data_IF_545502785223
#
_entry.id   IF_545502785223
#
_cell.length_a   1.000
_cell.length_b   1.000
_cell.length_c   1.000
_cell.angle_alpha   90.00
_cell.angle_beta   90.00
_cell.angle_gamma   90.00
#
_symmetry.space_group_name_H-M   'P 1'
#
loop_
_entity.id
_entity.type
_entity.pdbx_description
1 polymer ?
#
# COMPACT_ATOMS: atom_id res chain seq x y z
N UNK A 1 1.08 41.07 -48.64
CA UNK A 1 1.98 40.10 -48.81
C UNK A 1 2.79 39.29 -47.05
N UNK A 2 2.29 38.25 -47.18
CA UNK A 2 2.87 37.56 -46.12
C UNK A 2 3.91 37.79 -44.90
N UNK A 3 3.98 36.97 -43.36
CA UNK A 3 4.71 37.34 -42.57
C UNK A 3 6.19 36.74 -42.55
N UNK A 4 6.85 36.42 -41.36
CA UNK A 4 7.91 35.96 -40.78
C UNK A 4 8.71 36.24 -40.23
N UNK A 5 9.49 36.50 -39.07
CA UNK A 5 9.29 35.72 -37.82
C UNK A 5 10.56 36.15 -37.22
N UNK A 6 10.07 36.57 -35.64
CA UNK A 6 10.30 36.12 -34.41
C UNK A 6 10.98 35.04 -34.09
N UNK A 7 11.88 34.43 -33.76
CA UNK A 7 12.26 33.48 -32.74
C UNK A 7 11.32 33.09 -31.58
N UNK A 8 10.56 32.50 -31.42
CA UNK A 8 9.99 31.62 -30.33
C UNK A 8 10.47 30.28 -30.72
N UNK A 9 11.42 30.00 -30.05
CA UNK A 9 11.70 28.28 -29.86
C UNK A 9 10.13 27.70 -29.36
N UNK A 10 8.97 27.45 -30.24
CA UNK A 10 7.58 26.62 -30.09
C UNK A 10 8.59 25.22 -30.37
N UNK A 11 9.04 24.11 -29.39
CA UNK A 11 8.93 23.08 -29.22
C UNK A 11 7.90 22.58 -28.72
N UNK A 12 6.76 22.39 -29.35
CA UNK A 12 5.91 21.39 -28.61
C UNK A 12 6.38 20.14 -28.46
N UNK A 13 6.44 19.36 -27.60
CA UNK A 13 6.72 17.87 -27.36
C UNK A 13 5.85 17.33 -28.10
N UNK A 14 6.31 17.08 -29.14
CA UNK A 14 5.18 15.96 -29.97
C UNK A 14 5.85 14.54 -29.41
N UNK A 15 5.00 13.84 -28.37
CA UNK A 15 5.20 12.90 -27.78
C UNK A 15 3.79 13.29 -27.88
N UNK A 16 3.07 12.61 -29.05
CA UNK A 16 2.16 11.39 -28.94
C UNK A 16 2.49 10.20 -28.70
N UNK A 17 2.29 10.19 -27.55
CA UNK A 17 2.28 8.95 -26.69
C UNK A 17 1.51 7.85 -26.88
N UNK A 18 2.41 6.98 -27.76
CA UNK A 18 1.35 5.95 -27.99
C UNK A 18 -0.02 5.57 -27.04
N UNK A 19 -1.66 6.28 -27.52
CA UNK A 19 -2.50 5.43 -26.38
C UNK A 19 -2.38 4.37 -26.26
N UNK A 20 -1.98 3.67 -25.32
CA UNK A 20 -2.24 2.53 -24.80
C UNK A 20 -3.70 1.51 -25.30
N UNK A 21 -4.11 0.75 -25.87
CA UNK A 21 -5.38 0.42 -27.16
C UNK A 21 -6.06 -0.15 -25.80
N UNK A 22 -5.83 0.62 -24.31
CA UNK A 22 -6.80 -0.27 -22.93
C UNK A 22 -7.57 0.80 -22.74
N UNK A 23 -7.28 2.22 -23.07
CA UNK A 23 -8.16 3.67 -22.55
C UNK A 23 -9.53 3.62 -23.08
N UNK A 24 -9.88 2.58 -24.25
CA UNK A 24 -11.21 2.52 -24.28
C UNK A 24 -11.99 1.07 -23.62
N UNK A 25 -10.97 0.42 -22.98
CA UNK A 25 -11.75 -0.96 -22.14
C UNK A 25 -12.30 -0.52 -21.13
N UNK A 26 -14.05 -0.71 -20.57
CA UNK A 26 -14.68 -0.65 -19.73
C UNK A 26 -13.47 -1.12 -18.55
N UNK A 27 -14.03 -0.17 -17.58
CA UNK A 27 -13.39 -0.68 -16.17
C UNK A 27 -14.34 -1.76 -15.77
N UNK A 28 -13.17 -2.65 -16.27
CA UNK A 28 -13.59 -4.61 -15.15
C UNK A 28 -12.76 -4.28 -13.74
N UNK A 29 -13.51 -4.86 -12.88
CA UNK A 29 -12.57 -4.84 -11.38
C UNK A 29 -11.97 -5.84 -11.43
N UNK A 30 -10.73 -5.84 -11.97
CA UNK A 30 -9.54 -6.91 -11.89
C UNK A 30 -9.50 -6.73 -10.24
N UNK A 31 -9.84 -7.75 -9.60
CA UNK A 31 -9.01 -7.73 -8.08
C UNK A 31 -7.50 -7.73 -8.66
N UNK A 32 -6.95 -7.07 -7.96
CA UNK A 32 -5.33 -6.00 -7.61
C UNK A 32 -4.80 -7.16 -7.54
N UNK A 33 -4.17 -7.93 -8.84
CA UNK A 33 -3.11 -8.69 -8.90
C UNK A 33 -1.71 -8.36 -8.60
N UNK A 34 -1.08 -7.85 -7.69
CA UNK A 34 0.50 -7.31 -7.84
C UNK A 34 1.34 -8.37 -8.05
N UNK A 35 2.56 -8.26 -9.23
CA UNK A 35 2.82 -9.09 -9.77
C UNK A 35 4.25 -7.73 -9.43
N UNK A 36 5.20 -8.27 -8.73
CA UNK A 36 6.56 -7.68 -8.09
C UNK A 36 7.73 -8.73 -8.23
N UNK A 37 8.41 -9.18 -9.15
CA UNK A 37 9.66 -9.60 -9.27
C UNK A 37 9.56 -10.48 -10.66
N UNK A 38 10.22 -9.46 -11.67
CA UNK A 38 10.68 -10.12 -13.11
C UNK A 38 11.48 -8.82 -13.96
N UNK A 39 12.12 -8.74 -14.64
CA UNK A 39 13.01 -7.92 -15.73
C UNK A 39 12.07 -8.85 -16.80
N UNK A 40 11.01 -7.84 -17.56
CA UNK A 40 10.33 -8.48 -18.38
C UNK A 40 11.53 -7.59 -19.20
N UNK A 41 12.15 -8.24 -20.17
CA UNK A 41 13.34 -8.20 -21.55
C UNK A 41 12.31 -8.15 -22.44
N UNK A 42 11.37 -7.26 -23.05
CA UNK A 42 10.46 -7.35 -24.24
C UNK A 42 10.74 -7.73 -25.41
N UNK A 43 10.77 -8.69 -25.48
CA UNK A 43 10.81 -9.44 -26.29
C UNK A 43 9.05 -9.64 -27.48
N UNK A 44 8.82 -9.41 -28.58
CA UNK A 44 7.72 -9.00 -29.36
C UNK A 44 7.00 -10.51 -29.34
N UNK A 45 7.36 -11.81 -28.93
CA UNK A 45 6.38 -12.80 -28.75
C UNK A 45 5.93 -13.25 -27.59
N UNK A 46 6.32 -12.58 -26.38
CA UNK A 46 5.49 -12.71 -24.99
C UNK A 46 4.04 -12.74 -25.29
N UNK A 47 3.55 -13.81 -24.85
CA UNK A 47 1.81 -14.02 -24.21
C UNK A 47 1.64 -13.72 -23.02
N UNK A 48 1.17 -12.75 -22.39
CA UNK A 48 1.05 -11.97 -21.69
C UNK A 48 0.63 -13.25 -20.06
N UNK A 49 2.02 -13.77 -20.03
CA UNK A 49 0.96 -14.55 -18.93
C UNK A 49 1.75 -13.91 -17.78
N UNK A 50 1.10 -13.47 -16.85
CA UNK A 50 0.94 -12.21 -15.86
C UNK A 50 0.72 -13.60 -14.70
N UNK A 51 2.04 -13.76 -13.57
CA UNK A 51 2.23 -14.80 -12.94
C UNK A 51 1.92 -13.39 -11.78
N UNK A 52 0.88 -13.45 -10.77
CA UNK A 52 0.63 -12.61 -9.32
C UNK A 52 1.42 -13.28 -8.34
N UNK A 53 2.25 -12.16 -7.92
CA UNK A 53 3.53 -12.10 -6.47
C UNK A 53 2.62 -12.24 -5.39
N UNK A 54 2.73 -12.87 -4.37
CA UNK A 54 2.71 -12.25 -3.02
C UNK A 54 2.74 -11.50 -2.49
N UNK A 55 1.62 -10.32 -2.14
CA UNK A 55 2.44 -9.57 -1.21
C UNK A 55 2.44 -9.70 -0.10
N UNK A 56 2.90 -10.61 0.62
CA UNK A 56 3.59 -11.06 1.55
C UNK A 56 4.74 -11.44 1.87
N UNK A 57 5.42 -12.16 0.68
CA UNK A 57 6.58 -12.61 0.64
C UNK A 57 7.21 -12.04 -0.76
N UNK A 58 6.69 -11.70 -1.27
CA UNK A 58 7.20 -11.41 -3.39
C UNK A 58 7.22 -12.43 -3.77
N UNK A 59 7.17 -13.99 -3.32
CA UNK A 59 6.98 -14.98 -4.30
C UNK A 59 6.03 -15.16 -5.04
N UNK A 60 6.72 -15.85 -6.07
CA UNK A 60 5.79 -15.93 -7.63
C UNK A 60 4.16 -17.12 -7.30
N UNK A 61 2.89 -16.75 -7.61
CA UNK A 61 1.73 -17.51 -6.99
C UNK A 61 2.21 -18.37 -8.69
N UNK A 62 2.48 -19.68 -8.61
CA UNK A 62 2.50 -20.02 -10.31
C UNK A 62 0.95 -21.54 -9.86
N UNK A 63 1.50 -22.18 -9.39
CA UNK A 63 0.86 -23.34 -8.58
C UNK A 63 0.47 -23.55 -7.67
N UNK A 64 0.31 -22.92 -6.50
CA UNK A 64 -0.13 -22.86 -5.22
C UNK A 64 -1.56 -22.63 -5.03
N UNK A 65 -2.11 -22.74 -3.63
CA UNK A 65 -3.69 -22.10 -3.39
C UNK A 65 -2.99 -21.04 -3.04
N UNK A 66 -3.89 -19.88 -3.69
CA UNK A 66 -4.05 -18.33 -3.58
C UNK A 66 -5.20 -18.36 -2.76
N UNK A 67 -5.32 -16.93 -2.06
CA UNK A 67 -6.01 -16.06 -1.58
C UNK A 67 -5.73 -14.54 -1.63
N UNK A 68 -6.67 -14.01 -0.93
CA UNK A 68 -6.64 -12.73 -1.19
C UNK A 68 -6.14 -12.32 0.19
N UNK A 69 -5.71 -11.18 0.14
CA UNK A 69 -4.78 -9.89 1.20
C UNK A 69 -5.38 -8.95 1.76
N UNK A 70 -5.89 -8.40 2.85
CA UNK A 70 -6.35 -7.19 2.82
C UNK A 70 -5.12 -6.32 3.65
N UNK A 71 -4.40 -5.71 3.15
CA UNK A 71 -3.42 -4.43 3.88
C UNK A 71 -4.24 -3.88 5.39
N UNK A 72 -5.26 -3.47 4.87
CA UNK A 72 -6.54 -3.34 6.29
C UNK A 72 -7.08 -4.84 6.38
N UNK A 73 -6.84 -5.49 7.73
CA UNK A 73 -7.96 -6.69 7.65
C UNK A 73 -9.17 -6.28 8.04
N UNK A 74 -10.22 -7.17 7.50
CA UNK A 74 -11.22 -6.94 7.53
C UNK A 74 -12.17 -7.22 9.14
N UNK A 75 -11.29 -7.40 9.86
CA UNK A 75 -11.84 -7.14 12.06
C UNK A 75 -11.54 -6.02 11.95
N UNK A 76 -10.56 -4.80 11.43
CA UNK A 76 -10.43 -3.71 11.88
C UNK A 76 -11.86 -3.08 10.92
N UNK A 77 -12.45 -2.75 9.73
CA UNK A 77 -13.19 -2.92 9.24
C UNK A 77 -14.68 -2.96 10.11
N UNK A 78 -14.51 -3.98 10.56
CA UNK A 78 -15.82 -4.41 11.92
C UNK A 78 -15.52 -3.50 12.39
N UNK A 79 -14.83 -3.42 13.49
CA UNK A 79 -14.44 -2.71 14.62
C UNK A 79 -14.66 -1.30 14.35
N UNK A 80 -14.11 -0.61 13.40
CA UNK A 80 -14.39 0.68 12.82
C UNK A 80 -16.01 1.59 12.76
N UNK A 81 -16.54 0.33 12.32
CA UNK A 81 -18.24 0.59 12.45
C UNK A 81 -18.29 -0.12 11.12
N UNK A 82 -17.87 -1.13 10.33
CA UNK A 82 -18.41 -2.15 9.19
C UNK A 82 -18.48 -1.43 7.83
N UNK A 83 -17.36 -0.57 8.28
CA UNK A 83 -16.44 0.13 6.92
C UNK A 83 -16.86 -0.18 5.59
N UNK A 84 -16.80 -1.31 5.70
CA UNK A 84 -16.35 -2.27 4.54
C UNK A 84 -16.62 -1.87 2.50
N UNK A 85 -18.10 -1.52 2.91
CA UNK A 85 -18.86 -1.13 2.12
C UNK A 85 -18.53 0.68 1.48
N UNK A 86 -17.47 1.19 2.52
CA UNK A 86 -17.60 2.88 2.41
C UNK A 86 -16.52 2.93 1.04
N UNK A 87 -16.49 3.65 0.47
CA UNK A 87 -15.83 4.29 -0.78
C UNK A 87 -14.32 5.03 -0.19
N UNK A 88 -13.18 4.63 -0.91
CA UNK A 88 -11.92 4.97 0.15
C UNK A 88 -11.55 6.15 -0.67
N UNK A 89 -11.03 7.16 0.02
CA UNK A 89 -11.09 8.53 -0.71
C UNK A 89 -9.57 8.39 -1.25
N UNK A 90 -8.51 7.90 -0.37
CA UNK A 90 -7.10 8.18 -0.67
C UNK A 90 -6.68 6.90 -1.81
N UNK A 91 -7.57 6.18 -2.26
CA UNK A 91 -6.99 5.52 -3.29
C UNK A 91 -7.67 5.31 -4.50
N UNK A 92 -8.21 6.67 -4.77
CA UNK A 92 -8.33 7.29 -6.21
C UNK A 92 -7.88 8.65 -7.06
N UNK A 93 -7.73 8.79 -8.35
CA UNK A 93 -7.55 9.47 -9.34
C UNK A 93 -8.53 10.10 -9.80
N UNK A 94 -9.78 9.72 -9.24
CA UNK A 94 -10.84 10.04 -10.13
C UNK A 94 -11.96 9.81 -9.28
N UNK A 95 -13.39 10.77 -9.22
CA UNK A 95 -14.23 10.54 -8.29
C UNK A 95 -15.38 9.52 -8.51
N UNK A 96 -15.05 9.07 -9.78
CA UNK A 96 -16.12 7.75 -10.64
C UNK A 96 -15.65 6.77 -9.89
N UNK A 97 -14.07 6.26 -9.56
CA UNK A 97 -13.50 4.91 -9.92
C UNK A 97 -12.82 4.55 -8.06
N UNK A 98 -13.31 5.45 -7.03
CA UNK A 98 -12.91 4.76 -5.86
C UNK A 98 -13.83 3.72 -5.28
N UNK A 99 -12.38 2.61 -4.96
CA UNK A 99 -12.63 1.77 -4.53
C UNK A 99 -13.19 1.15 -3.08
N UNK A 100 -13.71 0.21 -2.81
CA UNK A 100 -14.28 0.00 -1.34
C UNK A 100 -13.20 -0.30 -0.46
N UNK A 101 -13.14 -0.46 0.81
CA UNK A 101 -12.46 -0.74 1.73
C UNK A 101 -12.42 -2.82 1.43
N UNK A 102 -13.11 -3.09 1.18
CA UNK A 102 -13.74 -4.74 0.47
C UNK A 102 -13.05 -5.12 -0.88
N UNK A 103 -12.63 -3.89 -1.54
CA UNK A 103 -12.10 -4.19 -3.02
C UNK A 103 -10.52 -4.18 -2.82
N UNK A 104 -10.40 -3.54 -2.13
CA UNK A 104 -8.81 -3.26 -1.08
C UNK A 104 -7.90 -4.49 -1.09
N UNK A 105 -7.51 -5.31 -1.87
CA UNK A 105 -7.07 -6.49 -1.66
C UNK A 105 -5.99 -7.35 -2.70
N UNK A 106 -5.22 -7.91 -2.56
CA UNK A 106 -4.06 -8.61 -2.92
C UNK A 106 -3.74 -9.59 -2.75
N UNK A 107 -3.25 -10.09 -4.17
CA UNK A 107 -2.84 -11.83 -3.94
C UNK A 107 -1.94 -11.72 -2.97
N UNK A 108 -1.77 -13.57 -2.48
CA UNK A 108 -1.13 -13.55 -1.74
C UNK A 108 -1.09 -15.40 -1.48
N UNK A 109 0.10 -16.03 -1.08
CA UNK A 109 -0.25 -17.25 -0.69
C UNK A 109 -0.80 -18.14 0.51
N UNK A 110 -2.20 -18.82 0.19
CA UNK A 110 -2.59 -19.63 1.15
C UNK A 110 -2.12 -19.36 2.67
N UNK A 111 -0.93 -20.09 2.28
CA UNK A 111 -0.17 -20.25 3.87
C UNK A 111 0.60 -19.29 4.03
N UNK A 112 1.36 -18.33 3.12
CA UNK A 112 1.81 -16.79 3.86
C UNK A 112 0.58 -15.95 4.59
N UNK A 113 -0.63 -16.52 3.85
CA UNK A 113 -1.77 -15.75 4.78
C UNK A 113 -1.88 -15.88 6.07
N UNK A 114 -2.15 -17.19 6.02
CA UNK A 114 -2.67 -18.20 7.42
C UNK A 114 -1.88 -18.03 8.23
N UNK A 115 -0.62 -17.82 7.83
CA UNK A 115 0.06 -17.36 8.98
C UNK A 115 0.44 -16.64 9.37
N UNK A 116 0.61 -15.51 8.65
CA UNK A 116 0.44 -13.92 9.01
C UNK A 116 -0.49 -13.93 9.92
N UNK A 117 -2.22 -13.99 9.55
CA UNK A 117 -3.03 -14.13 10.26
C UNK A 117 -3.13 -14.09 11.87
N UNK A 118 -2.13 -15.53 11.94
CA UNK A 118 -2.23 -15.70 13.56
C UNK A 118 -1.18 -15.59 13.94
N UNK A 119 0.12 -14.86 13.31
CA UNK A 119 1.44 -14.61 14.07
C UNK A 119 0.95 -12.79 14.08
N UNK A 120 0.13 -12.45 13.57
CA UNK A 120 0.26 -10.72 13.13
C UNK A 120 -0.46 -9.92 13.53
N UNK A 121 -1.78 -11.01 13.04
CA UNK A 121 -3.03 -10.10 13.10
C UNK A 121 -3.62 -10.64 14.50
N UNK A 122 -3.83 -11.97 14.98
CA UNK A 122 -4.70 -12.62 15.76
C UNK A 122 -4.28 -11.63 17.22
N UNK A 123 -2.91 -11.67 17.51
CA UNK A 123 -2.22 -11.02 18.86
C UNK A 123 -2.67 -9.60 18.63
N UNK A 124 -3.21 -8.72 18.01
CA UNK A 124 -3.14 -7.39 17.69
C UNK A 124 -4.89 -6.59 18.03
N UNK A 125 -5.56 -7.97 17.68
CA UNK A 125 -7.04 -7.42 17.83
C UNK A 125 -7.69 -6.97 19.22
N UNK A 126 -7.13 -7.59 20.17
CA UNK A 126 -7.37 -7.17 21.56
C UNK A 126 -6.79 -5.82 22.41
N UNK A 127 -5.47 -5.96 22.09
CA UNK A 127 -4.98 -4.46 22.17
C UNK A 127 -5.17 -3.55 21.28
N UNK A 128 -5.53 -3.47 20.29
CA UNK A 128 -6.32 -2.40 19.23
C UNK A 128 -7.90 -2.23 19.65
N UNK A 129 -8.49 -2.67 20.40
CA UNK A 129 -10.03 -2.69 20.56
C UNK A 129 -9.77 -1.72 22.25
N UNK A 130 -9.10 -1.85 22.83
CA UNK A 130 -8.76 -1.65 24.03
C UNK A 130 -7.86 -0.21 23.94
N UNK A 131 -6.99 0.14 22.99
CA UNK A 131 -6.32 1.50 22.69
C UNK A 131 -7.32 2.00 22.30
N UNK A 132 -8.68 1.76 21.62
CA UNK A 132 -9.89 2.72 20.72
C UNK A 132 -10.75 3.03 22.37
N UNK A 133 -10.71 2.18 22.90
CA UNK A 133 -11.56 2.11 24.20
C UNK A 133 -11.02 3.23 25.54
N UNK A 134 -9.72 3.48 25.14
CA UNK A 134 -8.93 4.17 26.27
C UNK A 134 -8.34 3.42 26.96
N UNK A 135 -8.38 1.89 27.19
CA UNK A 135 -7.38 1.40 27.82
C UNK A 135 -5.92 1.57 27.71
N UNK A 136 -5.28 0.68 28.66
CA UNK A 136 -4.16 0.25 28.53
C UNK A 136 -3.36 -0.89 27.79
N UNK A 137 -2.39 -1.24 27.00
CA UNK A 137 -1.33 -2.09 26.62
C UNK A 137 -0.41 -2.10 27.23
N UNK A 138 0.35 -3.69 27.37
CA UNK A 138 1.62 -4.14 28.16
C UNK A 138 2.70 -3.51 26.77
N UNK A 139 3.66 -3.64 27.22
CA UNK A 139 5.04 -3.41 26.61
C UNK A 139 5.23 -4.88 25.12
N UNK A 140 4.66 -5.89 25.48
CA UNK A 140 4.14 -7.04 24.21
C UNK A 140 3.62 -6.78 23.11
N UNK A 141 2.50 -6.43 23.81
CA UNK A 141 1.33 -5.67 23.04
C UNK A 141 1.64 -4.93 22.22
N UNK A 142 2.28 -3.90 21.93
CA UNK A 142 3.07 -2.73 21.64
C UNK A 142 3.96 -3.60 20.73
N UNK A 143 4.98 -4.33 20.95
CA UNK A 143 5.41 -4.95 20.05
C UNK A 143 4.67 -5.65 18.85
N UNK A 144 3.65 -6.54 19.17
CA UNK A 144 2.66 -7.02 18.32
C UNK A 144 2.22 -6.00 17.72
N UNK A 145 1.46 -4.75 18.17
CA UNK A 145 0.99 -3.61 17.50
C UNK A 145 1.85 -2.92 16.72
N UNK A 146 3.49 -2.71 16.66
CA UNK A 146 4.32 -2.47 15.73
C UNK A 146 4.85 -3.51 14.28
N UNK A 147 4.74 -5.18 14.66
CA UNK A 147 4.92 -5.49 13.60
C UNK A 147 3.26 -5.37 12.66
N UNK A 148 2.57 -5.14 13.40
CA UNK A 148 1.31 -4.98 12.59
C UNK A 148 1.27 -4.04 11.78
N UNK A 149 1.54 -3.13 12.64
CA UNK A 149 1.72 -2.10 11.51
C UNK A 149 2.62 -1.66 10.63
N UNK A 150 3.86 -2.58 10.58
CA UNK A 150 4.87 -2.80 9.60
C UNK A 150 4.27 -3.34 8.37
N UNK A 151 3.24 -4.64 8.57
CA UNK A 151 2.23 -5.27 7.48
C UNK A 151 1.53 -4.12 7.18
N UNK A 152 0.47 -2.91 7.73
CA UNK A 152 0.17 -2.57 7.71
C UNK A 152 0.64 -1.15 6.05
N UNK A 153 1.95 -0.83 6.83
CA UNK A 153 2.42 0.00 5.87
C UNK A 153 3.16 -0.76 4.58
N UNK A 154 3.85 -1.45 4.41
CA UNK A 154 3.95 -2.00 3.48
C UNK A 154 2.93 -2.98 2.75
N UNK A 155 1.81 -3.67 3.08
CA UNK A 155 0.70 -4.17 2.12
C UNK A 155 0.18 -3.10 1.75
N UNK A 156 -0.36 -1.63 2.33
CA UNK A 156 -0.28 -0.57 1.46
C UNK A 156 -0.03 0.23 0.44
N UNK A 157 1.73 0.04 0.97
CA UNK A 157 2.41 0.97 -0.17
C UNK A 157 2.62 -0.01 -1.71
N UNK A 158 2.41 -1.30 -1.33
CA UNK A 158 2.24 -2.33 -2.77
C UNK A 158 1.10 -2.20 -3.06
N UNK A 159 0.32 -2.06 -2.35
CA UNK A 159 -1.18 -1.56 -2.75
C UNK A 159 -1.34 -0.86 -4.38
N UNK A 160 -1.07 0.86 -3.38
CA UNK A 160 -0.68 2.03 -4.58
C UNK A 160 0.98 1.51 -5.37
N UNK A 161 1.43 0.97 -5.42
CA UNK A 161 2.13 0.33 -6.51
C UNK A 161 1.32 -0.01 -7.55
N UNK A 162 0.42 -1.43 -6.70
CA UNK A 162 -0.74 -1.69 -7.67
C UNK A 162 -1.48 -1.02 -8.34
N UNK A 163 -2.17 -0.35 -7.71
CA UNK A 163 -3.20 0.93 -8.28
C UNK A 163 -2.83 1.92 -9.01
N UNK A 164 -1.01 2.02 -8.77
CA UNK A 164 -0.51 3.05 -9.87
C UNK A 164 -0.21 2.83 -11.15
N UNK A 165 -0.22 1.53 -11.89
CA UNK A 165 -0.23 0.79 -12.34
C UNK A 165 1.21 0.39 -13.07
N UNK A 166 2.13 -0.20 -14.54
CA UNK A 166 3.24 -0.04 -14.52
C UNK A 166 4.21 0.70 -14.79
N UNK A 167 3.43 2.40 -15.11
CA UNK A 167 4.57 3.24 -14.93
C UNK A 167 4.99 3.87 -13.36
N UNK A 168 5.06 3.06 -12.73
CA UNK A 168 5.84 2.93 -11.37
C UNK A 168 6.52 1.81 -11.23
N UNK A 169 7.78 2.12 -11.44
CA UNK A 169 9.42 1.35 -11.31
C UNK A 169 9.29 1.94 -9.61
N UNK A 170 8.74 1.13 -9.00
CA UNK A 170 9.56 1.14 -7.41
C UNK A 170 10.68 -0.07 -7.05
N UNK A 171 11.73 0.57 -7.39
CA UNK A 171 13.20 -0.32 -6.91
C UNK A 171 12.74 -1.10 -5.52
N UNK A 172 11.89 -1.85 -5.55
CA UNK A 172 11.39 -2.95 -4.04
C UNK A 172 12.28 -4.16 -3.92
N UNK A 173 12.87 -4.21 -2.90
CA UNK A 173 13.52 -4.83 -1.84
C UNK A 173 13.21 -6.06 -0.90
N UNK A 174 13.56 -7.10 -0.77
CA UNK A 174 12.92 -8.20 -0.41
C UNK A 174 12.26 -7.60 1.21
N UNK A 175 13.06 -6.60 1.63
CA UNK A 175 12.12 -6.33 2.91
C UNK A 175 11.37 -5.16 2.74
N UNK A 176 10.65 -5.01 1.40
CA UNK A 176 9.36 -4.14 1.29
C UNK A 176 8.40 -5.30 1.29
N UNK A 177 8.38 -6.36 1.11
CA UNK A 177 7.43 -7.22 1.83
C UNK A 177 7.29 -7.51 3.71
N UNK A 178 6.13 -7.62 3.77
CA UNK A 178 5.87 -8.15 5.59
C UNK A 178 6.19 -8.89 5.77
N UNK A 179 6.65 -9.95 5.71
CA UNK A 179 7.41 -11.25 5.65
C UNK A 179 8.66 -11.10 6.17
N UNK A 180 9.38 -10.42 5.42
CA UNK A 180 10.91 -9.84 5.56
C UNK A 180 10.93 -8.69 5.72
N UNK A 181 9.72 -7.99 6.20
CA UNK A 181 10.24 -6.58 7.31
C UNK A 181 10.39 -6.39 8.35
N UNK A 182 9.03 -7.12 9.10
CA UNK A 182 8.73 -7.46 10.60
C UNK A 182 9.76 -7.18 11.68
N UNK A 183 10.32 -6.16 11.99
CA UNK A 183 11.55 -5.95 13.39
C UNK A 183 12.58 -5.70 12.16
N UNK A 184 12.81 -5.45 11.02
CA UNK A 184 13.83 -5.44 10.88
C UNK A 184 14.43 -4.08 10.50
N UNK A 185 14.02 -2.81 11.06
CA UNK A 185 13.95 -1.33 11.27
C UNK A 185 13.69 -1.06 12.40
N UNK A 186 14.35 0.12 13.15
CA UNK A 186 13.78 0.89 13.71
C UNK A 186 12.22 1.71 13.76
N UNK A 187 11.46 1.43 15.05
CA UNK A 187 10.50 2.25 14.79
C UNK A 187 9.76 3.06 15.94
N UNK A 188 8.97 3.81 15.24
CA UNK A 188 8.24 4.57 16.65
C UNK A 188 7.09 5.28 15.98
N UNK A 189 5.98 4.67 16.89
CA UNK A 189 4.84 4.84 17.14
C UNK A 189 3.97 6.33 18.64
N UNK A 190 3.47 7.03 17.55
CA UNK A 190 2.98 8.09 18.43
C UNK A 190 1.07 8.06 17.95
N UNK A 191 0.54 8.23 19.52
CA UNK A 191 -0.78 7.89 19.45
C UNK A 191 -1.17 8.63 20.11
N UNK A 192 -2.11 9.27 19.97
CA UNK A 192 -3.43 10.33 19.86
C UNK A 192 -4.49 10.10 19.98
N UNK A 193 -5.31 10.79 20.69
CA UNK A 193 -6.92 11.35 20.54
C UNK A 193 -7.39 12.69 19.35
N UNK A 194 -8.02 12.30 18.59
CA UNK A 194 -8.80 13.58 17.52
C UNK A 194 -10.09 13.18 18.05
N UNK A 195 -10.82 14.21 18.20
CA UNK A 195 -12.26 15.06 19.09
C UNK A 195 -13.01 15.46 17.67
N UNK A 196 -12.27 15.64 16.21
CA UNK A 196 -12.93 16.23 15.49
C UNK A 196 -13.83 15.13 14.23
N UNK A 197 -14.83 15.45 13.23
CA UNK A 197 -15.37 14.51 12.46
C UNK A 197 -15.22 13.21 12.39
N UNK A 198 -15.87 12.47 12.81
CA UNK A 198 -15.83 11.28 13.29
C UNK A 198 -15.31 10.11 11.76
N UNK A 199 -14.36 10.43 11.54
CA UNK A 199 -14.00 9.22 10.34
C UNK A 199 -13.25 8.08 11.25
N UNK A 200 -13.91 6.51 10.42
CA UNK A 200 -14.82 5.51 11.29
C UNK A 200 -13.23 4.82 11.06
N UNK A 201 -12.40 4.85 9.47
CA UNK A 201 -11.29 4.12 9.40
C UNK A 201 -10.86 4.88 8.49
N UNK A 202 -9.40 5.30 8.56
CA UNK A 202 -8.67 5.85 7.36
C UNK A 202 -7.04 5.35 7.37
N UNK A 203 -6.62 5.52 6.08
CA UNK A 203 -4.94 5.85 5.78
C UNK A 203 -4.40 6.97 5.28
N UNK A 204 -3.93 7.85 5.75
CA UNK A 204 -3.56 9.47 5.81
C UNK A 204 -1.69 9.27 5.08
N UNK A 205 -2.36 9.87 3.84
CA UNK A 205 -0.90 10.31 2.74
C UNK A 205 -0.49 9.02 2.45
N UNK A 206 -0.84 7.34 1.90
CA UNK A 206 -0.39 6.52 1.38
C UNK A 206 -0.44 6.76 0.04
N UNK A 207 -0.88 7.54 -0.62
CA UNK A 207 -0.50 7.45 -2.33
C UNK A 207 -0.17 8.92 -2.82
N UNK A 208 0.60 9.73 -2.00
CA UNK A 208 1.62 10.83 -2.18
C UNK A 208 2.41 9.79 -3.14
N UNK A 209 3.40 10.30 -4.22
CA UNK A 209 4.16 9.64 -4.92
C UNK A 209 5.32 10.08 -4.09
N UNK A 210 5.52 10.73 -3.13
CA UNK A 210 6.73 10.75 -1.72
C UNK A 210 6.11 9.42 -0.80
N UNK A 211 5.46 9.46 -0.94
CA UNK A 211 5.31 7.97 -0.25
C UNK A 211 5.71 6.89 -0.40
N UNK A 212 4.98 6.40 -2.04
CA UNK A 212 5.35 5.12 -2.85
C UNK A 212 6.55 5.34 -3.45
N UNK A 213 7.33 6.04 -3.50
CA UNK A 213 8.96 6.54 -3.68
C UNK A 213 9.46 6.29 -2.15
N UNK A 214 8.91 6.38 -0.76
CA UNK A 214 9.98 6.83 0.18
C UNK A 214 8.78 6.12 1.51
N UNK A 215 8.20 4.73 1.86
CA UNK A 215 7.01 4.49 2.58
C UNK A 215 7.76 4.74 4.20
N UNK A 216 8.17 5.37 4.44
CA UNK A 216 9.34 5.70 5.82
C UNK A 216 7.88 5.96 7.07
N UNK A 217 7.12 6.70 6.43
CA UNK A 217 6.05 6.84 7.50
C UNK A 217 4.84 6.95 7.10
N UNK A 218 3.70 6.52 7.84
CA UNK A 218 2.67 6.47 7.99
C UNK A 218 1.08 7.17 8.79
N UNK A 219 -0.06 7.19 8.78
CA UNK A 219 -0.99 7.76 9.44
C UNK A 219 -1.76 7.03 9.44
N UNK A 220 -2.95 6.12 10.46
CA UNK A 220 -3.64 5.50 10.40
C UNK A 220 -4.46 6.12 12.18
N UNK A 221 -5.73 6.36 11.10
CA UNK A 221 -6.92 6.75 11.86
C UNK A 221 -7.81 5.66 12.53
N UNK A 222 -8.31 5.05 12.93
CA UNK A 222 -9.32 4.19 13.89
C UNK A 222 -9.95 4.91 14.89
N UNK A 223 -11.40 5.38 14.37
CA UNK A 223 -12.29 6.12 15.43
C UNK A 223 -11.68 7.80 15.26
N UNK A 224 -11.44 7.67 16.57
CA UNK A 224 -11.31 8.91 17.53
C UNK A 224 -9.26 8.92 18.05
N UNK A 225 -9.25 7.47 17.89
CA UNK A 225 -7.30 7.00 17.83
C UNK A 225 -6.97 7.29 16.69
N UNK A 226 -5.73 8.04 16.57
CA UNK A 226 -4.82 8.15 15.56
C UNK A 226 -3.43 7.90 15.97
N UNK A 227 -3.04 7.19 14.98
CA UNK A 227 -1.56 6.30 14.77
C UNK A 227 -0.40 6.74 13.90
N UNK A 228 0.27 7.81 14.46
CA UNK A 228 1.47 8.09 13.21
C UNK A 228 2.79 7.24 14.11
N UNK A 229 3.12 6.20 12.73
CA UNK A 229 3.82 5.31 12.60
C UNK A 229 5.05 5.56 11.54
N UNK A 230 5.89 5.23 12.44
CA UNK A 230 7.38 5.79 11.16
C UNK A 230 8.48 4.67 12.01
N UNK A 231 8.96 4.36 10.55
CA UNK A 231 10.27 3.32 10.36
C UNK A 231 11.65 3.58 9.83
N UNK A 232 12.50 3.49 10.33
CA UNK A 232 13.67 4.19 9.50
C UNK A 232 14.50 3.61 8.47
N UNK A 233 13.42 2.56 7.73
CA UNK A 233 13.48 2.75 6.41
C UNK A 233 13.06 3.39 5.34
N UNK A 234 14.40 4.38 4.66
CA UNK A 234 13.92 5.71 3.48
C UNK A 234 13.93 6.72 4.53
N UNK A 235 14.26 6.63 6.37
CA UNK A 235 14.07 7.82 6.51
C UNK A 235 15.64 8.18 6.45
N UNK A 236 15.98 9.11 5.53
CA UNK A 236 17.03 10.01 5.02
C UNK A 236 18.04 9.18 4.66
N UNK A 237 18.95 10.02 3.80
CA UNK A 237 20.03 8.94 3.11
C UNK A 237 20.98 8.85 4.18
N UNK A 238 22.05 7.84 4.34
CA UNK A 238 23.66 8.49 5.08
C UNK A 238 24.00 9.17 4.76
N UNK A 239 24.21 9.53 4.03
CA UNK A 239 24.66 10.98 2.86
C UNK A 239 23.80 11.96 4.27
N UNK A 240 23.33 12.29 4.69
CA UNK A 240 22.23 13.21 5.81
C UNK A 240 23.25 13.06 7.43
N UNK A 241 24.08 12.03 7.46
CA UNK A 241 24.51 12.34 8.80
C UNK A 241 24.20 11.09 9.69
N UNK A 242 22.80 10.62 9.59
CA UNK A 242 22.21 9.82 10.39
C UNK A 242 22.88 8.41 10.10
N UNK A 243 23.81 7.70 10.99
CA UNK A 243 24.50 6.69 10.99
C UNK A 243 23.41 5.72 11.42
N UNK A 244 23.84 4.31 9.81
CA UNK A 244 23.08 3.33 9.59
C UNK A 244 23.58 2.07 10.76
#
# INVERSE_FOLDING_TARGET
MSMGGDGVITERPWVEGARHASENLPFIPRRFQVGGRLQIADSPAVRTTISPSCVLCGGIIANEDATLEHPLPQWLHRMAGNVSENRVEIFSSDEQKQPTWRQLCLASHKKCNTEFARKIEEPVISPINRLTAGGRVTWSEIDAIFDWLDKIKSSSALMGAALGGHSLQLNYYETSFPNLRIGAFDRIGIFFRVTDKIIYLDLLDFLNYSFLSTPSAMLLRIKDLMIVYVSNNFLLSSTFGLAV
#
